data_IF_212730032430
#
_entry.id   IF_212730032430
#
_cell.length_a   1.000
_cell.length_b   1.000
_cell.length_c   1.000
_cell.angle_alpha   90.00
_cell.angle_beta   90.00
_cell.angle_gamma   90.00
#
_symmetry.space_group_name_H-M   'P 1'
#
loop_
_entity.id
_entity.type
_entity.pdbx_description
1 polymer ?
#
# COMPACT_ATOMS: atom_id res chain seq x y z
N UNK A 1 1.85 -24.43 15.95
CA UNK A 1 2.67 -24.94 17.21
C UNK A 1 1.93 -26.63 17.11
N UNK A 2 2.83 -27.41 18.08
CA UNK A 2 2.65 -28.36 17.82
C UNK A 2 1.77 -28.83 19.93
N UNK A 3 2.44 -28.08 20.60
CA UNK A 3 1.34 -27.81 21.78
C UNK A 3 0.24 -26.69 21.35
N UNK A 4 -1.06 -26.47 22.28
CA UNK A 4 -1.70 -25.71 22.13
C UNK A 4 -0.99 -24.53 22.92
N UNK A 5 -1.20 -22.96 22.14
CA UNK A 5 -1.03 -21.56 22.85
C UNK A 5 -2.12 -21.35 23.86
N UNK A 6 -1.79 -20.98 25.04
CA UNK A 6 -2.66 -20.53 25.77
C UNK A 6 -3.70 -19.63 25.63
N UNK A 7 -4.76 -19.12 25.40
CA UNK A 7 -5.24 -17.97 25.15
C UNK A 7 -5.94 -17.85 23.68
N UNK A 8 -5.15 -18.47 22.69
CA UNK A 8 -4.96 -18.50 21.16
C UNK A 8 -5.94 -19.42 20.43
N UNK A 9 -7.17 -19.40 20.84
CA UNK A 9 -8.45 -20.61 19.97
C UNK A 9 -9.04 -20.17 19.00
N UNK A 10 -9.46 -20.90 18.36
CA UNK A 10 -10.27 -21.14 16.93
C UNK A 10 -11.39 -20.14 16.65
N UNK A 11 -12.09 -19.98 17.51
CA UNK A 11 -13.10 -18.60 17.39
C UNK A 11 -12.44 -17.45 18.03
N UNK A 12 -11.65 -17.47 18.54
CA UNK A 12 -11.17 -16.08 18.62
C UNK A 12 -10.21 -16.26 20.33
N UNK A 13 -9.56 -15.04 20.77
CA UNK A 13 -9.18 -14.95 22.09
C UNK A 13 -10.02 -15.49 23.17
N UNK A 14 -9.93 -16.49 23.73
CA UNK A 14 -10.61 -17.44 24.95
C UNK A 14 -12.16 -17.96 24.55
N UNK A 15 -12.42 -17.90 23.08
CA UNK A 15 -13.74 -18.60 22.21
C UNK A 15 -13.00 -20.39 21.59
N UNK A 16 -13.48 -21.36 21.66
CA UNK A 16 -13.29 -22.50 21.04
C UNK A 16 -12.43 -23.02 21.76
N UNK A 17 -11.97 -24.57 20.87
CA UNK A 17 -10.56 -25.34 21.11
C UNK A 17 -9.08 -24.32 20.93
N UNK A 18 -8.54 -24.36 22.19
CA UNK A 18 -6.76 -24.24 21.71
C UNK A 18 -6.31 -24.35 20.52
N UNK A 19 -5.47 -23.33 19.79
CA UNK A 19 -5.19 -23.43 18.47
C UNK A 19 -3.92 -24.20 18.39
N UNK A 20 -4.04 -25.18 17.65
CA UNK A 20 -2.88 -26.63 17.64
C UNK A 20 -2.47 -26.96 16.38
N UNK A 21 -1.82 -27.51 15.80
CA UNK A 21 -1.25 -28.09 14.88
C UNK A 21 -2.51 -29.54 14.28
N UNK A 22 -2.79 -29.58 15.92
CA UNK A 22 -3.90 -30.77 15.85
C UNK A 22 -5.26 -30.33 15.64
N UNK A 23 -5.58 -29.40 15.79
CA UNK A 23 -6.41 -29.22 15.99
C UNK A 23 -7.06 -27.44 14.76
N UNK A 24 -6.32 -27.09 14.43
CA UNK A 24 -6.48 -26.14 13.43
C UNK A 24 -5.30 -26.16 12.04
N UNK A 25 -4.50 -27.60 11.99
CA UNK A 25 -3.46 -27.51 10.77
C UNK A 25 -2.53 -26.80 11.37
N UNK A 26 -1.28 -26.94 10.58
CA UNK A 26 -0.58 -26.27 9.82
C UNK A 26 -0.63 -24.57 9.80
N UNK A 27 -1.92 -23.72 9.42
CA UNK A 27 -2.11 -22.69 8.65
C UNK A 27 -3.71 -22.68 8.73
N UNK A 28 -4.40 -21.83 10.28
CA UNK A 28 -5.34 -21.13 9.62
C UNK A 28 -5.35 -19.22 9.83
N UNK A 29 -5.60 -18.43 9.25
CA UNK A 29 -5.84 -17.34 9.52
C UNK A 29 -6.40 -17.34 10.80
N UNK A 30 -6.21 -16.50 11.71
CA UNK A 30 -6.55 -15.67 12.32
C UNK A 30 -8.06 -15.24 12.68
N UNK A 31 -9.30 -15.48 13.29
CA UNK A 31 -10.47 -15.24 13.00
C UNK A 31 -10.51 -13.56 13.28
N UNK A 32 -11.54 -13.28 12.37
CA UNK A 32 -12.06 -11.86 12.06
C UNK A 32 -12.14 -10.89 13.21
N UNK A 33 -12.56 -11.12 14.44
CA UNK A 33 -13.14 -10.99 15.66
C UNK A 33 -11.47 -10.63 16.32
N UNK A 34 -10.54 -11.55 16.29
CA UNK A 34 -9.24 -11.49 16.74
C UNK A 34 -8.39 -10.66 15.81
N UNK A 35 -8.42 -10.77 14.82
CA UNK A 35 -7.54 -9.79 13.67
C UNK A 35 -8.34 -9.79 12.05
N UNK A 36 -8.28 -9.00 11.65
CA UNK A 36 -8.59 -8.24 10.40
C UNK A 36 -8.34 -7.58 9.20
N UNK A 37 -7.76 -7.74 8.34
CA UNK A 37 -7.32 -6.36 7.27
C UNK A 37 -7.95 -6.49 6.00
N UNK A 38 -8.81 -5.34 5.64
CA UNK A 38 -9.40 -5.29 4.36
C UNK A 38 -8.61 -3.53 3.87
N UNK A 39 -8.16 -4.62 2.39
CA UNK A 39 -7.80 -3.28 1.73
C UNK A 39 -7.89 -3.26 0.32
N UNK A 40 -8.51 -1.67 0.16
CA UNK A 40 -9.14 -1.82 -0.97
C UNK A 40 -8.59 -0.53 -2.01
N UNK A 41 -7.92 -1.32 -3.46
CA UNK A 41 -6.63 -0.13 -4.16
C UNK A 41 -8.21 -0.09 -4.99
N UNK A 42 -7.93 1.56 -5.50
CA UNK A 42 -8.03 1.85 -6.64
C UNK A 42 -7.66 2.66 -7.79
N UNK A 43 -7.11 2.03 -8.90
CA UNK A 43 -6.43 2.61 -9.72
C UNK A 43 -7.05 3.51 -10.99
N UNK A 44 -6.88 4.30 -11.60
CA UNK A 44 -7.14 5.12 -13.02
C UNK A 44 -5.60 5.43 -13.43
N UNK A 45 -5.68 5.11 -15.16
CA UNK A 45 -4.30 5.42 -16.08
C UNK A 45 -4.99 5.82 -17.23
N UNK A 46 -4.57 6.86 -17.24
CA UNK A 46 -4.92 7.42 -18.69
C UNK A 46 -3.57 7.83 -18.95
N UNK A 47 -3.29 7.65 -20.99
CA UNK A 47 -1.95 7.20 -21.24
C UNK A 47 -2.47 7.35 -22.55
N UNK A 48 -1.05 8.04 -23.17
CA UNK A 48 -1.46 8.56 -24.74
C UNK A 48 0.24 8.58 -25.50
N UNK A 49 0.04 7.86 -26.83
CA UNK A 49 1.32 7.35 -27.46
C UNK A 49 1.04 8.42 -28.85
N UNK A 50 2.62 9.03 -28.83
CA UNK A 50 2.35 9.65 -30.23
C UNK A 50 3.85 9.13 -31.00
N UNK A 51 3.52 8.35 -32.14
CA UNK A 51 4.58 7.86 -32.89
C UNK A 51 4.88 8.69 -34.05
N UNK A 52 6.25 9.34 -34.56
CA UNK A 52 6.12 10.18 -35.58
C UNK A 52 7.47 9.97 -36.12
N UNK A 53 7.70 10.15 -37.90
CA UNK A 53 8.91 9.76 -38.48
C UNK A 53 9.34 11.12 -38.88
N UNK A 54 10.37 11.87 -37.90
CA UNK A 54 10.84 13.09 -38.27
C UNK A 54 12.09 13.36 -39.51
N UNK A 55 12.03 12.26 -40.01
CA UNK A 55 12.97 12.36 -41.03
C UNK A 55 12.63 10.66 -41.44
N UNK A 56 13.35 10.75 -43.15
CA UNK A 56 13.49 9.25 -43.49
C UNK A 56 14.10 8.10 -42.56
N UNK A 57 15.14 8.61 -41.64
CA UNK A 57 16.49 8.50 -40.94
C UNK A 57 15.96 8.56 -39.39
N UNK A 58 14.86 9.13 -38.76
CA UNK A 58 15.01 9.54 -37.61
C UNK A 58 13.15 9.50 -37.24
N UNK A 59 13.25 8.46 -36.62
CA UNK A 59 12.11 8.10 -35.49
C UNK A 59 11.69 8.91 -34.26
N UNK A 60 10.59 9.03 -33.75
CA UNK A 60 10.57 9.61 -32.10
C UNK A 60 9.43 9.13 -31.59
N UNK A 61 9.31 8.88 -30.79
CA UNK A 61 8.09 8.19 -29.85
C UNK A 61 8.10 8.57 -28.33
N UNK A 62 6.85 8.87 -27.91
CA UNK A 62 6.42 9.87 -26.39
C UNK A 62 5.18 9.52 -26.13
N UNK A 63 5.37 8.54 -25.02
CA UNK A 63 4.26 7.93 -24.14
C UNK A 63 3.99 8.98 -22.81
N UNK A 64 2.80 9.74 -22.57
CA UNK A 64 2.53 10.34 -21.94
C UNK A 64 1.40 9.31 -20.73
N UNK A 65 1.67 9.43 -19.05
CA UNK A 65 0.66 8.81 -18.65
C UNK A 65 0.44 9.51 -17.24
N UNK A 66 -0.88 9.67 -17.05
CA UNK A 66 -1.68 10.25 -15.38
C UNK A 66 -2.20 8.83 -15.21
N UNK A 67 -1.61 8.84 -13.76
CA UNK A 67 -2.09 7.21 -12.60
C UNK A 67 -2.53 8.31 -11.69
N UNK A 68 -4.07 8.10 -11.24
CA UNK A 68 -4.51 8.12 -9.89
C UNK A 68 -4.47 7.20 -9.38
N UNK A 69 -4.35 6.66 -7.79
CA UNK A 69 -4.54 5.62 -7.36
C UNK A 69 -4.73 6.08 -5.55
N UNK A 70 -6.02 5.27 -5.48
CA UNK A 70 -6.71 5.27 -4.06
C UNK A 70 -6.36 4.01 -3.16
N UNK A 71 -6.21 4.12 -1.75
CA UNK A 71 -6.42 2.88 -1.20
C UNK A 71 -7.24 3.14 -0.22
N UNK A 72 -7.77 1.98 0.35
CA UNK A 72 -8.55 2.41 1.61
C UNK A 72 -7.98 1.03 2.74
N UNK A 73 -7.52 1.59 3.58
CA UNK A 73 -7.63 0.75 4.44
C UNK A 73 -7.88 0.21 5.99
N UNK A 74 -8.16 -1.04 6.19
CA UNK A 74 -8.98 -1.02 7.47
C UNK A 74 -8.51 -2.29 8.15
N UNK A 75 -8.20 -1.50 9.15
CA UNK A 75 -7.68 -3.33 9.88
C UNK A 75 -7.83 -3.16 11.58
N UNK A 76 -8.64 -4.33 11.81
CA UNK A 76 -8.02 -4.28 13.20
C UNK A 76 -7.40 -5.41 13.92
N UNK A 77 -6.68 -5.09 14.91
CA UNK A 77 -6.00 -6.10 16.45
C UNK A 77 -6.55 -6.23 17.31
N UNK A 78 -7.12 -7.04 17.78
CA UNK A 78 -7.38 -7.32 19.30
C UNK A 78 -6.64 -8.22 19.46
N UNK A 79 -5.07 -8.45 19.35
CA UNK A 79 -4.15 -9.38 20.15
C UNK A 79 -4.15 -9.00 21.69
N UNK A 80 -4.46 -7.69 21.77
CA UNK A 80 -4.10 -7.82 23.24
C UNK A 80 -5.27 -6.88 23.51
N UNK A 81 -5.94 -8.00 23.83
CA UNK A 81 -7.39 -7.89 24.45
C UNK A 81 -7.03 -8.35 26.22
N UNK A 82 -8.21 -8.51 26.62
CA UNK A 82 -8.28 -8.57 28.96
C UNK A 82 -7.22 -10.10 28.82
N UNK A 83 -7.41 -11.08 27.86
CA UNK A 83 -6.58 -12.32 28.44
C UNK A 83 -5.17 -12.64 27.49
N UNK A 84 -4.53 -11.21 27.11
CA UNK A 84 -3.19 -11.15 27.05
C UNK A 84 -2.34 -10.40 28.36
N UNK A 85 -1.35 -11.11 28.78
CA UNK A 85 -0.44 -10.70 29.55
C UNK A 85 0.17 -9.58 29.50
N UNK A 86 0.38 -8.58 28.49
CA UNK A 86 0.90 -7.52 28.20
C UNK A 86 -0.53 -6.49 28.56
N UNK A 87 -1.96 -6.59 28.84
CA UNK A 87 -2.85 -5.79 28.71
C UNK A 87 -3.42 -5.12 30.33
N UNK A 88 -2.61 -6.27 31.34
CA UNK A 88 -3.00 -5.82 32.90
C UNK A 88 -1.86 -4.43 32.99
N UNK A 89 -1.03 -4.20 32.41
CA UNK A 89 0.54 -3.46 32.29
C UNK A 89 -0.48 -2.20 31.85
N UNK A 90 -0.61 -2.04 30.85
CA UNK A 90 -0.78 -1.26 29.87
C UNK A 90 -2.32 -0.74 29.46
N UNK A 91 -3.53 -1.28 29.60
CA UNK A 91 -4.69 -1.14 29.10
C UNK A 91 -5.68 -1.28 27.98
N UNK A 92 -6.06 -1.58 27.69
CA UNK A 92 -6.93 -1.41 26.48
C UNK A 92 -7.17 -0.66 24.95
N UNK A 93 -5.73 -0.06 24.14
CA UNK A 93 -5.89 0.32 22.77
C UNK A 93 -6.47 -0.33 21.46
N UNK A 94 -7.73 -1.04 21.33
CA UNK A 94 -8.13 -2.17 20.19
C UNK A 94 -7.26 -0.90 19.35
N UNK A 95 -6.38 -1.70 18.59
CA UNK A 95 -5.39 -1.22 17.87
C UNK A 95 -6.44 -1.45 16.31
N UNK A 96 -7.00 -0.63 16.20
CA UNK A 96 -7.49 -0.22 14.83
C UNK A 96 -7.13 0.31 13.80
N UNK A 97 -6.99 0.27 12.37
CA UNK A 97 -5.96 1.12 11.70
C UNK A 97 -7.45 1.85 10.91
N UNK A 98 -7.98 2.86 10.28
CA UNK A 98 -8.65 3.30 9.53
C UNK A 98 -8.03 4.54 8.33
N UNK A 99 -7.49 4.50 6.87
CA UNK A 99 -6.74 5.25 6.44
C UNK A 99 -7.28 5.60 4.89
N UNK A 100 -7.36 6.77 4.28
CA UNK A 100 -7.61 6.67 2.95
C UNK A 100 -6.39 7.15 1.92
N UNK A 101 -5.33 6.44 1.37
CA UNK A 101 -4.07 7.21 0.63
C UNK A 101 -4.74 7.46 -0.70
N UNK A 102 -4.65 8.23 -1.12
CA UNK A 102 -4.44 8.91 -2.54
C UNK A 102 -2.76 8.79 -2.92
N UNK A 103 -2.92 8.92 -4.14
CA UNK A 103 -1.53 9.09 -4.80
C UNK A 103 -1.86 9.52 -6.25
N UNK A 104 -0.81 10.51 -6.86
CA UNK A 104 -1.01 11.05 -8.42
C UNK A 104 0.48 10.76 -9.03
N UNK A 105 0.27 10.37 -10.05
CA UNK A 105 1.75 10.29 -10.90
C UNK A 105 1.11 10.55 -11.97
N UNK A 106 2.45 11.83 -12.85
CA UNK A 106 2.35 11.74 -14.00
C UNK A 106 3.92 11.15 -14.19
N UNK A 107 3.99 10.67 -15.48
CA UNK A 107 5.21 10.27 -16.71
C UNK A 107 4.79 11.08 -17.89
N UNK A 108 6.47 10.70 -18.09
CA UNK A 108 6.36 11.12 -19.44
C UNK A 108 7.88 10.11 -19.87
N UNK A 109 7.82 9.57 -21.15
CA UNK A 109 8.89 8.91 -21.57
C UNK A 109 9.13 9.47 -23.54
N UNK A 110 9.97 9.90 -23.37
CA UNK A 110 10.73 10.15 -24.98
C UNK A 110 11.87 9.40 -25.58
N UNK A 111 11.66 8.92 -26.83
CA UNK A 111 12.65 7.99 -27.26
C UNK A 111 12.86 8.61 -28.51
N UNK A 112 13.93 8.62 -29.24
CA UNK A 112 14.30 8.50 -30.91
C UNK A 112 14.88 7.39 -30.77
N UNK A 113 14.81 7.12 -32.22
CA UNK A 113 15.82 6.55 -33.39
C UNK A 113 16.01 6.61 -34.62
N UNK A 114 17.18 6.78 -34.59
CA UNK A 114 18.03 7.47 -35.54
C UNK A 114 19.06 6.43 -36.08
N UNK A 115 18.50 6.26 -37.60
CA UNK A 115 19.14 5.28 -38.47
C UNK A 115 20.70 5.78 -39.12
N UNK A 116 21.89 5.58 -39.25
CA UNK A 116 23.05 5.70 -39.66
C UNK A 116 22.89 4.92 -40.77
N UNK A 117 23.14 3.46 -40.67
CA UNK A 117 23.28 2.71 -42.10
C UNK A 117 22.15 1.84 -41.82
N UNK A 118 22.43 0.78 -43.12
CA UNK A 118 20.94 -0.24 -43.16
C UNK A 118 21.01 -0.77 -41.91
N UNK A 119 22.54 -1.12 -40.74
CA UNK A 119 22.15 -2.47 -39.99
C UNK A 119 22.12 -1.51 -38.61
N UNK A 120 22.50 -0.44 -38.69
CA UNK A 120 22.86 0.60 -37.01
C UNK A 120 21.64 1.97 -37.00
N UNK A 121 20.89 1.60 -36.29
CA UNK A 121 20.19 2.14 -35.06
C UNK A 121 21.11 2.93 -33.82
N UNK A 122 21.05 3.76 -33.79
CA UNK A 122 21.14 4.45 -32.18
C UNK A 122 19.50 4.81 -31.02
N UNK A 123 19.65 4.25 -30.60
CA UNK A 123 18.37 5.06 -29.84
C UNK A 123 19.13 5.31 -28.39
N UNK A 124 18.39 6.35 -28.61
CA UNK A 124 18.77 7.92 -26.99
C UNK A 124 17.13 8.48 -26.68
N UNK A 125 17.04 8.72 -25.67
CA UNK A 125 16.02 9.63 -24.72
C UNK A 125 16.04 9.38 -23.50
N UNK A 126 14.60 10.06 -22.65
CA UNK A 126 14.89 9.91 -21.68
C UNK A 126 13.02 9.30 -20.99
N UNK A 127 13.30 9.67 -19.21
CA UNK A 127 11.83 9.39 -19.23
C UNK A 127 11.94 9.99 -18.21
N UNK A 128 10.92 10.93 -17.62
CA UNK A 128 10.53 11.52 -15.92
C UNK A 128 9.17 11.62 -15.41
N UNK A 129 9.37 10.71 -14.05
CA UNK A 129 8.01 10.51 -13.40
C UNK A 129 7.89 11.08 -12.01
N UNK A 130 6.91 12.31 -12.15
CA UNK A 130 6.77 12.97 -10.77
C UNK A 130 5.61 12.41 -10.21
N UNK A 131 5.63 11.77 -9.11
CA UNK A 131 4.60 11.21 -8.07
C UNK A 131 4.46 11.96 -7.15
N UNK A 132 3.32 12.05 -6.43
CA UNK A 132 3.14 12.88 -4.97
C UNK A 132 1.59 11.81 -4.91
N UNK A 133 1.81 11.17 -3.81
CA UNK A 133 1.73 10.92 -2.57
C UNK A 133 1.29 11.44 -1.45
N UNK A 134 -0.58 11.56 -0.96
CA UNK A 134 -0.77 11.76 0.21
C UNK A 134 -1.49 10.64 0.89
N UNK A 135 -0.59 10.29 2.11
CA UNK A 135 -1.14 9.48 3.40
C UNK A 135 -2.34 10.49 4.45
N UNK A 136 -3.39 9.58 4.84
CA UNK A 136 -4.33 10.32 5.74
C UNK A 136 -3.80 9.16 7.00
N UNK A 137 -2.45 8.23 7.01
CA UNK A 137 -2.63 7.37 7.91
C UNK A 137 -2.15 8.17 9.56
N UNK A 138 -2.12 8.07 10.35
CA UNK A 138 -1.89 8.54 11.12
C UNK A 138 -1.48 7.53 13.12
N UNK A 139 -1.37 6.04 12.52
CA UNK A 139 -1.73 5.44 13.88
C UNK A 139 -2.58 5.87 14.87
N UNK A 140 -2.47 5.05 15.96
CA UNK A 140 -3.40 6.30 17.21
C UNK A 140 -2.29 6.18 18.30
N UNK A 141 -2.45 7.60 18.39
CA UNK A 141 -1.70 7.86 19.31
C UNK A 141 -2.25 8.48 20.72
N UNK A 142 -2.61 7.71 21.94
CA UNK A 142 -3.47 8.62 23.42
C UNK A 142 -2.67 10.02 23.58
N UNK A 143 -1.08 10.13 23.23
CA UNK A 143 -0.46 11.73 23.74
C UNK A 143 -1.25 12.17 22.96
N UNK A 144 -1.47 11.85 21.32
CA UNK A 144 -1.76 13.45 20.48
C UNK A 144 -3.13 13.51 20.59
N UNK A 145 -4.02 12.68 21.09
CA UNK A 145 -5.75 13.25 21.46
C UNK A 145 -6.51 12.26 20.30
N UNK A 146 -5.62 12.03 19.33
CA UNK A 146 -6.03 10.84 18.02
C UNK A 146 -6.69 9.07 18.91
N UNK A 147 -7.71 9.61 18.51
CA UNK A 147 -8.78 8.06 19.36
C UNK A 147 -9.55 7.49 17.68
N UNK A 148 -9.91 6.44 17.60
CA UNK A 148 -11.24 5.74 17.22
C UNK A 148 -12.76 6.80 17.02
N UNK A 149 -13.14 7.48 18.51
CA UNK A 149 -14.18 8.55 18.44
C UNK A 149 -14.02 9.77 17.66
N UNK A 150 -12.62 10.17 17.12
CA UNK A 150 -12.04 11.16 16.87
C UNK A 150 -11.25 11.40 15.59
N UNK A 151 -11.95 10.75 14.74
CA UNK A 151 -10.36 10.56 13.33
C UNK A 151 -9.99 11.85 12.59
N UNK A 152 -10.56 13.18 13.25
CA UNK A 152 -10.46 14.06 11.87
C UNK A 152 -9.27 15.06 12.28
N UNK A 153 -8.87 14.82 13.87
CA UNK A 153 -7.92 15.84 14.22
C UNK A 153 -6.22 15.53 13.81
N UNK A 154 -5.72 14.75 13.00
CA UNK A 154 -4.36 14.87 12.57
C UNK A 154 -4.43 15.00 10.66
N UNK A 155 -3.26 15.56 10.57
CA UNK A 155 -2.84 15.67 9.73
C UNK A 155 -1.36 15.33 8.71
N UNK A 156 -1.16 14.22 8.47
CA UNK A 156 0.29 14.59 7.74
C UNK A 156 0.58 13.56 6.52
N UNK A 157 1.98 13.79 6.28
CA UNK A 157 2.73 13.55 5.11
C UNK A 157 2.15 13.82 3.24
N UNK A 158 2.01 14.45 2.96
CA UNK A 158 2.21 14.41 1.35
C UNK A 158 3.80 14.25 1.52
N UNK A 159 4.07 12.93 0.42
CA UNK A 159 5.25 13.05 -0.19
C UNK A 159 5.16 12.90 -1.73
N UNK A 160 6.31 13.57 -1.62
CA UNK A 160 6.90 13.93 -3.55
C UNK A 160 7.90 13.09 -3.76
N UNK A 161 7.78 12.87 -5.04
CA UNK A 161 8.97 12.20 -5.60
C UNK A 161 9.45 12.28 -7.12
N UNK A 162 10.28 12.59 -7.26
CA UNK A 162 10.59 12.91 -8.83
C UNK A 162 11.59 11.80 -9.22
N UNK A 163 11.31 11.04 -10.35
CA UNK A 163 12.76 10.08 -11.02
C UNK A 163 13.01 10.78 -12.28
N UNK A 164 13.74 10.47 -12.71
CA UNK A 164 14.40 10.86 -14.25
C UNK A 164 15.81 10.07 -14.36
N UNK A 165 16.07 9.60 -15.77
CA UNK A 165 17.15 9.06 -16.65
C UNK A 165 17.18 9.61 -18.41
N UNK A 166 18.22 9.64 -19.12
CA UNK A 166 18.49 10.27 -19.94
C UNK A 166 19.91 9.32 -20.60
#
# INVERSE_FOLDING_TARGET
PLSPVPLVDSGGLGIGTPYSQRTSGFYATLPRTVWHKTILINNWLLWSHLHLTLSRNMKMSNMIWVRIGKVRHLRANNYLLPANPLYALYGNPTNYEHYIERSKTFGDRLAFDERFDRMDTLSFGGYLVAARAKSDYQGYSTFDGSSLARPEQTDFNTTTSVYWAA
#
